data_IF_141918276792
#
_entry.id   IF_141918276792
#
_cell.length_a   1.000
_cell.length_b   1.000
_cell.length_c   1.000
_cell.angle_alpha   90.00
_cell.angle_beta   90.00
_cell.angle_gamma   90.00
#
_symmetry.space_group_name_H-M   'P 1'
#
loop_
_entity.id
_entity.type
_entity.pdbx_description
1 polymer ?
#
# COMPACT_ATOMS: atom_id res chain seq x y z
N UNK A 1 -33.36 -26.76 -36.61
CA UNK A 1 -32.81 -25.89 -34.90
C UNK A 1 -32.33 -27.17 -34.11
N UNK A 2 -31.27 -26.72 -33.51
CA UNK A 2 -30.40 -28.06 -32.93
C UNK A 2 -30.26 -27.83 -31.55
N UNK A 3 -30.99 -28.34 -30.82
CA UNK A 3 -31.67 -28.08 -29.06
C UNK A 3 -30.60 -28.65 -28.30
N UNK A 4 -29.33 -29.70 -28.88
CA UNK A 4 -28.64 -30.23 -28.21
C UNK A 4 -27.18 -29.38 -28.10
N UNK A 5 -27.21 -28.59 -29.54
CA UNK A 5 -26.03 -27.42 -29.18
C UNK A 5 -26.53 -26.30 -28.32
N UNK A 6 -27.45 -26.09 -28.45
CA UNK A 6 -27.66 -25.00 -27.65
C UNK A 6 -27.50 -25.57 -26.15
N UNK A 7 -27.88 -26.42 -25.75
CA UNK A 7 -28.11 -27.27 -24.11
C UNK A 7 -26.26 -27.25 -23.66
N UNK A 8 -25.22 -27.85 -24.85
CA UNK A 8 -23.92 -27.80 -24.71
C UNK A 8 -23.36 -26.40 -24.57
N UNK A 9 -23.97 -25.59 -25.50
CA UNK A 9 -23.51 -24.04 -25.41
C UNK A 9 -23.65 -23.53 -23.66
N UNK A 10 -25.15 -23.25 -23.21
CA UNK A 10 -25.38 -22.73 -21.83
C UNK A 10 -24.34 -23.83 -20.62
N UNK A 11 -24.09 -25.19 -20.76
CA UNK A 11 -23.27 -26.02 -19.99
C UNK A 11 -21.77 -25.10 -19.80
N UNK A 12 -21.31 -24.77 -21.24
CA UNK A 12 -20.15 -24.55 -20.90
C UNK A 12 -20.35 -22.94 -20.68
N UNK A 13 -21.02 -22.27 -20.66
CA UNK A 13 -21.25 -20.89 -20.16
C UNK A 13 -21.07 -20.59 -18.62
N UNK A 14 -22.37 -21.69 -18.17
CA UNK A 14 -22.46 -22.01 -16.60
C UNK A 14 -20.86 -22.13 -15.87
N UNK A 15 -20.56 -23.18 -16.79
CA UNK A 15 -18.53 -23.39 -16.38
C UNK A 15 -17.70 -21.97 -15.81
N UNK A 16 -17.67 -21.08 -16.71
CA UNK A 16 -17.08 -19.83 -16.76
C UNK A 16 -17.45 -19.28 -15.79
N UNK A 17 -18.84 -18.68 -14.87
CA UNK A 17 -19.39 -18.21 -14.44
C UNK A 17 -19.00 -18.00 -13.08
N UNK A 18 -19.07 -19.63 -12.76
CA UNK A 18 -18.16 -20.09 -11.32
C UNK A 18 -17.14 -19.91 -11.22
N UNK A 19 -15.95 -19.89 -12.05
CA UNK A 19 -14.58 -20.11 -11.56
C UNK A 19 -14.16 -18.45 -11.65
N UNK A 20 -15.26 -17.36 -11.03
CA UNK A 20 -15.12 -15.80 -10.74
C UNK A 20 -14.79 -15.47 -9.02
N UNK A 21 -15.17 -16.34 -8.22
CA UNK A 21 -15.97 -16.47 -6.83
C UNK A 21 -14.68 -16.21 -5.81
N UNK A 22 -13.28 -16.88 -5.89
CA UNK A 22 -12.47 -16.82 -5.13
C UNK A 22 -11.34 -15.93 -5.66
N UNK A 23 -11.29 -14.51 -5.46
CA UNK A 23 -10.16 -13.41 -5.83
C UNK A 23 -9.83 -13.55 -3.85
N UNK A 24 -8.72 -14.45 -3.75
CA UNK A 24 -8.00 -14.59 -2.56
C UNK A 24 -7.25 -13.13 -2.57
N UNK A 25 -7.41 -12.23 -2.11
CA UNK A 25 -6.53 -10.84 -1.96
C UNK A 25 -5.21 -11.30 -1.51
N UNK A 26 -4.70 -12.62 -2.27
CA UNK A 26 -3.16 -12.86 -2.13
C UNK A 26 -1.99 -11.23 -2.70
N UNK A 27 -1.41 -11.01 -1.67
CA UNK A 27 -0.03 -10.43 -1.70
C UNK A 27 0.64 -11.23 -1.85
N UNK A 28 1.73 -10.38 -2.12
CA UNK A 28 3.10 -11.12 -2.08
C UNK A 28 4.08 -10.43 -1.34
N UNK A 29 5.35 -10.71 -1.39
CA UNK A 29 6.28 -10.04 -1.07
C UNK A 29 7.26 -9.34 -2.11
N UNK A 30 7.49 -8.13 -1.36
CA UNK A 30 8.89 -7.57 -2.30
C UNK A 30 9.86 -6.78 -1.08
N UNK A 31 10.84 -6.67 -1.67
CA UNK A 31 12.23 -5.89 -1.25
C UNK A 31 12.70 -5.04 -1.74
N UNK A 32 12.75 -4.03 -1.19
CA UNK A 32 13.41 -2.88 -1.69
C UNK A 32 15.10 -2.24 -1.14
N UNK A 33 15.49 -1.28 -1.77
CA UNK A 33 17.25 -0.83 -1.71
C UNK A 33 16.60 0.50 -1.39
N UNK A 34 17.88 0.68 -0.67
CA UNK A 34 17.67 2.61 -0.43
C UNK A 34 17.43 3.33 -1.69
N UNK A 35 18.03 2.97 -3.05
CA UNK A 35 18.12 3.21 -4.30
C UNK A 35 16.57 2.84 -4.83
N UNK A 36 15.50 2.43 -4.03
CA UNK A 36 14.31 2.17 -4.68
C UNK A 36 14.14 0.89 -5.75
N UNK A 37 15.22 0.34 -5.89
CA UNK A 37 15.78 -1.01 -6.63
C UNK A 37 14.65 -2.24 -5.78
N UNK A 38 13.13 -2.34 -6.70
CA UNK A 38 12.35 -3.60 -6.19
C UNK A 38 12.49 -4.69 -6.40
N UNK A 39 12.63 -6.09 -6.01
CA UNK A 39 12.57 -7.20 -6.04
C UNK A 39 11.61 -7.84 -5.69
N UNK A 40 10.88 -8.94 -5.90
CA UNK A 40 9.69 -10.05 -5.86
C UNK A 40 10.69 -11.07 -5.09
N UNK A 41 10.41 -11.59 -3.95
CA UNK A 41 10.79 -12.17 -2.82
C UNK A 41 10.40 -13.65 -3.34
N UNK A 42 11.23 -14.60 -3.23
CA UNK A 42 11.04 -15.76 -3.97
C UNK A 42 11.60 -16.78 -2.73
N UNK A 43 11.10 -18.09 -2.82
CA UNK A 43 11.21 -19.34 -2.23
C UNK A 43 12.40 -20.02 -2.66
N UNK A 44 13.29 -21.09 -2.26
CA UNK A 44 14.17 -22.00 -2.90
C UNK A 44 13.68 -22.34 -4.38
N UNK A 45 12.78 -22.20 -4.43
CA UNK A 45 11.73 -23.36 -5.52
C UNK A 45 11.41 -22.28 -6.88
N UNK A 46 11.95 -20.98 -6.34
CA UNK A 46 11.92 -19.87 -6.85
C UNK A 46 9.72 -19.35 -7.45
N UNK A 47 9.16 -20.07 -6.24
CA UNK A 47 7.79 -19.39 -6.13
C UNK A 47 7.83 -18.11 -5.08
N UNK A 48 6.67 -17.16 -5.69
CA UNK A 48 6.54 -15.97 -5.04
C UNK A 48 5.82 -16.48 -3.40
N UNK A 49 6.49 -15.69 -2.66
CA UNK A 49 5.89 -15.42 -1.51
C UNK A 49 4.86 -14.93 -1.47
N UNK A 50 3.83 -15.62 -0.91
CA UNK A 50 2.76 -15.21 -0.65
C UNK A 50 2.43 -14.57 0.75
N UNK A 51 2.17 -13.36 0.97
CA UNK A 51 1.37 -12.84 2.51
C UNK A 51 -0.01 -12.19 2.55
N UNK A 52 -1.21 -13.02 3.48
CA UNK A 52 -2.37 -12.71 4.21
C UNK A 52 -2.30 -11.38 5.14
N UNK A 53 -3.10 -10.90 4.63
CA UNK A 53 -3.38 -9.19 5.24
C UNK A 53 -4.36 -8.48 4.95
N UNK A 54 -5.43 -7.61 5.80
CA UNK A 54 -6.80 -6.56 5.43
C UNK A 54 -5.46 -5.29 4.69
N UNK A 55 -6.33 -5.16 3.65
CA UNK A 55 -6.01 -3.84 2.83
C UNK A 55 -6.16 -2.57 3.92
N UNK A 56 -5.57 -1.86 4.13
CA UNK A 56 -6.02 -0.38 5.28
C UNK A 56 -5.80 0.72 4.23
N UNK A 57 -6.54 1.48 4.32
CA UNK A 57 -6.35 2.94 4.07
C UNK A 57 -6.60 3.97 5.53
N UNK A 58 -5.96 4.70 5.63
CA UNK A 58 -5.79 5.68 6.97
C UNK A 58 -5.72 6.91 6.52
N UNK A 59 -6.94 7.74 7.12
CA UNK A 59 -7.01 9.28 6.17
C UNK A 59 -6.79 10.41 7.62
N UNK A 60 -5.90 11.18 7.18
CA UNK A 60 -5.60 12.02 8.41
C UNK A 60 -6.03 13.61 7.57
N UNK A 61 -7.06 14.29 8.30
CA UNK A 61 -7.07 15.88 8.42
C UNK A 61 -6.63 16.73 9.23
N UNK A 62 -5.41 17.43 8.47
CA UNK A 62 -4.33 18.37 9.32
C UNK A 62 -5.45 19.45 8.67
N UNK A 63 -5.97 20.52 9.96
CA UNK A 63 -5.95 22.21 9.82
C UNK A 63 -5.09 22.84 9.62
N UNK A 64 -5.29 23.68 8.78
CA UNK A 64 -4.46 24.57 8.00
C UNK A 64 -4.25 26.06 8.22
N UNK A 65 -5.04 26.83 9.56
CA UNK A 65 -5.89 27.69 9.15
C UNK A 65 -7.23 28.33 8.40
N UNK A 66 -7.49 28.80 8.56
CA UNK A 66 -8.92 29.96 7.62
C UNK A 66 -9.71 29.06 7.19
N UNK A 67 -10.10 27.61 8.23
CA UNK A 67 -10.91 26.77 7.59
C UNK A 67 -10.42 26.22 5.90
N UNK A 68 -8.88 26.28 5.85
CA UNK A 68 -8.37 25.02 5.23
C UNK A 68 -8.03 23.94 5.86
N UNK A 69 -8.30 22.61 5.17
CA UNK A 69 -7.51 21.31 5.45
C UNK A 69 -6.46 21.01 4.15
N UNK A 70 -6.31 19.57 4.62
CA UNK A 70 -5.13 18.70 3.75
C UNK A 70 -5.63 17.46 4.54
N UNK A 71 -5.71 16.86 3.18
CA UNK A 71 -6.31 15.33 3.48
C UNK A 71 -4.99 14.30 3.26
N UNK A 72 -4.40 14.01 4.64
CA UNK A 72 -3.38 12.76 3.97
C UNK A 72 -3.94 11.33 4.24
N UNK A 73 -3.62 10.55 2.73
CA UNK A 73 -3.89 9.06 2.85
C UNK A 73 -2.83 8.26 2.89
N UNK A 74 -2.30 7.38 3.90
CA UNK A 74 -1.68 6.51 4.22
C UNK A 74 -2.14 5.00 3.54
N UNK A 75 -1.65 4.17 2.90
CA UNK A 75 -2.24 2.67 2.26
C UNK A 75 -1.38 1.68 3.17
N UNK A 76 -1.84 0.74 3.50
CA UNK A 76 -0.91 -0.67 3.90
C UNK A 76 -1.63 -1.77 4.40
N UNK A 77 -1.11 -2.83 4.07
CA UNK A 77 -1.50 -4.34 4.47
C UNK A 77 -1.26 -4.59 6.14
N UNK A 78 -2.32 -4.49 6.62
CA UNK A 78 -2.64 -5.12 8.02
C UNK A 78 -2.21 -6.88 7.91
N UNK A 79 -1.23 -6.79 8.63
CA UNK A 79 -0.92 -8.63 9.06
C UNK A 79 -1.87 -8.71 10.36
N UNK A 80 -2.64 -9.64 9.79
CA UNK A 80 -3.56 -10.16 11.30
C UNK A 80 -3.34 -11.40 11.77
N UNK A 81 -2.19 -12.50 11.15
CA UNK A 81 -1.49 -13.70 12.04
C UNK A 81 -0.91 -13.65 13.24
N UNK A 82 -1.11 -14.52 13.78
CA UNK A 82 -0.64 -15.03 15.08
C UNK A 82 0.74 -14.94 15.24
N UNK A 83 1.55 -14.98 14.51
CA UNK A 83 2.58 -14.63 14.47
C UNK A 83 3.29 -13.64 13.28
N UNK A 84 2.54 -12.93 13.12
CA UNK A 84 2.58 -11.99 12.62
C UNK A 84 4.40 -11.05 12.26
N UNK A 85 4.48 -10.68 13.39
CA UNK A 85 5.99 -9.93 13.84
C UNK A 85 7.14 -11.06 13.61
N UNK A 86 7.08 -12.10 13.99
CA UNK A 86 8.39 -13.38 13.43
C UNK A 86 8.21 -13.59 12.21
N UNK A 87 7.17 -13.57 11.43
CA UNK A 87 7.42 -13.76 10.22
C UNK A 87 7.50 -12.70 9.13
N UNK A 88 7.16 -11.50 9.50
CA UNK A 88 7.86 -10.18 9.13
C UNK A 88 9.44 -10.19 9.01
N UNK A 89 9.92 -10.35 10.41
CA UNK A 89 11.38 -10.63 10.52
C UNK A 89 11.66 -11.94 9.45
N UNK A 90 11.22 -12.81 9.28
CA UNK A 90 11.81 -13.96 8.62
C UNK A 90 12.09 -13.43 7.20
N UNK A 91 10.99 -12.87 6.19
CA UNK A 91 10.93 -11.80 5.54
C UNK A 91 11.85 -10.93 5.06
N UNK A 92 12.30 -10.20 6.34
CA UNK A 92 13.44 -9.19 6.24
C UNK A 92 15.06 -9.76 5.84
N UNK A 93 14.94 -10.62 6.93
CA UNK A 93 15.87 -11.99 6.32
C UNK A 93 15.90 -12.32 5.27
N UNK A 94 15.05 -12.75 4.73
CA UNK A 94 14.94 -13.47 3.55
C UNK A 94 15.28 -12.90 2.27
N UNK A 95 14.98 -11.36 2.32
CA UNK A 95 15.37 -9.96 1.04
C UNK A 95 16.49 -9.87 1.62
N UNK A 96 17.60 -10.11 2.84
CA UNK A 96 19.07 -9.35 2.52
C UNK A 96 19.49 -10.76 1.92
N UNK A 97 18.95 -12.06 2.60
CA UNK A 97 19.96 -13.58 2.19
C UNK A 97 19.81 -13.77 0.91
N UNK A 98 18.51 -12.92 -0.13
CA UNK A 98 18.19 -13.55 -1.20
C UNK A 98 19.17 -12.08 -2.18
N UNK A 99 19.07 -11.27 -1.85
CA UNK A 99 19.19 -9.76 -2.57
C UNK A 99 20.42 -8.82 -2.19
N UNK A 100 21.27 -9.12 -1.20
CA UNK A 100 22.20 -8.30 -0.68
C UNK A 100 21.60 -7.46 0.84
N UNK A 101 22.41 -6.91 1.95
CA UNK A 101 22.34 -6.06 2.85
C UNK A 101 21.46 -4.97 2.89
N UNK A 102 21.49 -4.50 1.72
CA UNK A 102 20.83 -3.08 0.55
C UNK A 102 19.26 -3.49 0.93
N UNK A 103 18.77 -4.98 0.82
CA UNK A 103 17.33 -5.06 0.36
C UNK A 103 16.79 -5.54 1.89
N UNK A 104 16.58 -4.33 2.90
CA UNK A 104 15.78 -5.13 3.82
C UNK A 104 14.58 -4.04 3.96
N UNK A 105 13.84 -3.38 3.16
CA UNK A 105 12.69 -2.67 3.11
C UNK A 105 11.70 -3.61 2.51
N UNK A 106 10.42 -4.16 3.65
CA UNK A 106 9.66 -4.91 2.68
C UNK A 106 8.05 -4.33 2.61
N UNK A 107 7.73 -5.19 1.19
CA UNK A 107 6.38 -4.26 1.23
C UNK A 107 5.80 -5.46 0.63
N UNK A 108 4.38 -5.10 0.40
CA UNK A 108 3.44 -5.77 -0.59
C UNK A 108 3.33 -5.56 -1.81
N UNK A 109 2.70 -6.10 -2.42
CA UNK A 109 1.84 -5.78 -3.53
C UNK A 109 0.91 -6.88 -4.03
N UNK A 110 -0.05 -7.49 -4.83
CA UNK A 110 -1.27 -8.19 -5.53
C UNK A 110 -0.30 -8.52 -7.15
N UNK A 111 0.52 -7.69 -7.41
CA UNK A 111 0.76 -7.99 -8.99
C UNK A 111 2.51 -6.91 -9.38
N UNK A 112 2.90 -7.14 -10.53
CA UNK A 112 3.83 -5.71 -10.83
C UNK A 112 3.24 -4.71 -11.16
N UNK A 113 2.28 -4.24 -11.45
CA UNK A 113 1.42 -3.27 -11.62
C UNK A 113 0.96 -2.82 -10.35
N UNK A 114 0.54 -3.39 -9.49
CA UNK A 114 -0.21 -2.77 -7.78
C UNK A 114 0.85 -2.13 -7.52
N UNK A 115 0.41 -1.12 -7.30
CA UNK A 115 0.91 -0.27 -5.74
C UNK A 115 1.56 -1.23 -4.66
N UNK A 116 3.06 -0.32 -4.24
CA UNK A 116 3.79 -1.35 -3.48
C UNK A 116 3.39 -0.70 -2.20
N UNK A 117 2.63 -1.49 -1.26
CA UNK A 117 2.11 -0.85 0.64
C UNK A 117 3.06 -1.09 1.53
N UNK A 118 3.29 -0.93 2.35
CA UNK A 118 4.34 -1.12 3.59
C UNK A 118 2.72 -2.04 4.47
N UNK A 119 3.90 -2.74 5.51
CA UNK A 119 3.53 -3.93 6.19
C UNK A 119 3.24 -3.42 7.86
N UNK A 120 1.84 -3.74 8.41
CA UNK A 120 1.66 -3.45 9.26
C UNK A 120 1.83 -4.59 10.50
N UNK A 121 2.32 -4.89 11.42
CA UNK A 121 1.41 -5.22 12.23
C UNK A 121 0.66 -4.97 13.46
N UNK A 122 -0.22 -5.59 13.96
CA UNK A 122 -0.93 -5.33 15.43
C UNK A 122 -1.63 -3.79 15.50
N UNK A 123 -1.69 -3.41 14.15
CA UNK A 123 -1.85 -1.44 14.07
C UNK A 123 -0.80 -0.52 14.87
N UNK A 124 0.45 -1.04 15.45
CA UNK A 124 1.24 -0.54 16.19
C UNK A 124 2.71 -0.24 15.31
N UNK A 125 3.66 -1.21 15.11
CA UNK A 125 4.34 -1.55 14.42
C UNK A 125 4.41 -1.21 12.81
N UNK A 126 4.55 -0.60 12.10
CA UNK A 126 5.19 -0.42 10.47
C UNK A 126 6.09 -1.20 10.24
N UNK A 127 6.45 -1.91 9.55
CA UNK A 127 8.03 -2.86 9.06
C UNK A 127 8.54 -1.58 8.42
N UNK A 128 9.88 -1.49 8.06
CA UNK A 128 10.65 -0.71 7.71
C UNK A 128 9.98 -1.18 5.75
N UNK A 129 9.67 0.26 5.51
CA UNK A 129 9.50 0.06 4.09
C UNK A 129 9.05 1.56 3.55
N UNK A 130 8.72 1.52 2.34
CA UNK A 130 8.27 2.67 1.38
C UNK A 130 6.80 2.88 1.70
N UNK A 131 6.51 4.27 2.22
CA UNK A 131 4.75 4.55 1.64
C UNK A 131 4.70 5.32 0.93
N UNK A 132 3.50 5.48 0.50
CA UNK A 132 2.53 6.64 -0.52
C UNK A 132 2.39 7.33 0.27
N UNK A 133 2.52 8.44 0.44
CA UNK A 133 1.77 9.37 0.88
C UNK A 133 0.67 9.98 -0.14
N UNK A 134 -0.61 10.15 -0.03
CA UNK A 134 -1.66 11.26 -0.56
C UNK A 134 -1.47 12.15 0.42
N UNK A 135 -1.30 13.55 -0.55
CA UNK A 135 -1.91 14.60 0.24
C UNK A 135 -3.00 15.24 -0.89
N UNK A 136 -4.06 15.72 -0.20
CA UNK A 136 -5.02 16.52 -0.54
C UNK A 136 -5.09 17.90 -0.21
N UNK A 137 -4.60 18.73 -0.68
CA UNK A 137 -4.74 20.45 -0.31
C UNK A 137 -5.76 21.46 -1.09
N UNK A 138 -6.35 22.03 0.03
CA UNK A 138 -7.39 23.28 -0.91
C UNK A 138 -6.75 24.20 -0.53
N UNK A 139 -5.60 24.46 -1.83
CA UNK A 139 -5.25 26.07 -2.61
C UNK A 139 -6.37 26.70 -3.10
N UNK A 140 -5.69 28.03 -2.58
CA UNK A 140 -6.74 29.19 -2.88
C UNK A 140 -5.98 30.34 -4.24
N UNK A 141 -6.73 30.01 -5.05
CA UNK A 141 -6.05 30.38 -6.36
C UNK A 141 -7.11 32.35 -6.39
N UNK A 142 -6.31 32.78 -6.53
CA UNK A 142 -6.65 34.59 -6.55
C UNK A 142 -6.42 35.09 -8.00
N UNK A 143 -7.66 34.79 -9.20
CA UNK A 143 -8.04 35.29 -10.31
C UNK A 143 -8.42 36.49 -9.77
N UNK A 144 -7.73 37.70 -10.97
CA UNK A 144 -7.93 39.52 -10.73
C UNK A 144 -9.42 39.83 -11.14
N UNK A 145 -10.18 38.65 -11.87
CA UNK A 145 -11.81 38.62 -12.28
C UNK A 145 -12.94 37.89 -11.45
N UNK A 146 -12.48 37.02 -10.51
CA UNK A 146 -12.73 36.09 -10.04
C UNK A 146 -12.81 36.20 -8.49
N UNK A 147 -13.70 36.04 -7.40
CA UNK A 147 -13.65 35.94 -6.02
C UNK A 147 -13.38 34.33 -5.58
N UNK A 148 -12.19 34.68 -4.43
CA UNK A 148 -11.33 33.51 -3.80
C UNK A 148 -11.56 31.75 -4.57
N UNK A 149 -11.11 31.18 -5.33
CA UNK A 149 -11.59 29.87 -5.26
C UNK A 149 -11.09 28.56 -4.72
N UNK A 150 -11.06 27.70 -3.90
CA UNK A 150 -10.71 26.80 -3.79
C UNK A 150 -10.74 25.49 -4.64
N UNK A 151 -8.83 25.01 -4.74
CA UNK A 151 -9.39 24.02 -6.00
C UNK A 151 -8.38 23.06 -4.86
N UNK A 152 -8.93 21.84 -4.79
CA UNK A 152 -7.88 20.72 -4.56
C UNK A 152 -6.94 20.01 -5.53
N UNK A 153 -6.16 20.23 -4.37
CA UNK A 153 -4.58 19.82 -5.52
C UNK A 153 -4.21 18.45 -4.58
N UNK A 154 -3.70 17.45 -5.55
CA UNK A 154 -3.45 16.09 -5.54
C UNK A 154 -1.85 15.68 -5.30
N UNK A 155 -1.34 15.54 -4.34
CA UNK A 155 -0.02 15.23 -4.62
C UNK A 155 0.73 13.88 -3.79
N UNK A 156 1.45 13.23 -4.22
CA UNK A 156 2.07 11.95 -3.78
C UNK A 156 3.23 12.01 -3.48
N UNK A 157 3.63 11.33 -2.95
CA UNK A 157 5.16 11.61 -2.13
C UNK A 157 5.63 10.21 -1.83
N UNK A 158 6.31 9.66 -2.10
CA UNK A 158 6.90 8.26 -1.43
C UNK A 158 8.33 8.82 -0.56
N UNK A 159 7.75 8.41 0.75
CA UNK A 159 8.48 8.33 2.15
C UNK A 159 9.36 7.13 3.00
N UNK A 160 10.63 6.78 3.25
CA UNK A 160 11.42 5.87 4.13
C UNK A 160 10.07 5.74 5.33
N UNK A 161 10.35 4.32 5.92
CA UNK A 161 9.57 4.56 7.30
C UNK A 161 10.97 3.85 8.20
N UNK A 162 11.58 4.66 9.03
CA UNK A 162 12.72 4.55 9.88
C UNK A 162 12.96 3.69 10.71
N UNK A 163 11.55 3.54 11.54
CA UNK A 163 11.30 2.41 12.09
C UNK A 163 10.28 2.85 13.38
N UNK A 164 9.88 1.82 14.21
CA UNK A 164 8.70 1.31 15.11
C UNK A 164 7.73 2.82 15.88
N UNK A 165 7.56 3.82 15.14
CA UNK A 165 6.43 4.81 15.58
C UNK A 165 5.87 5.30 14.82
N UNK A 166 4.79 4.95 14.13
CA UNK A 166 3.68 5.61 13.17
C UNK A 166 3.94 6.95 14.13
N UNK A 167 4.33 7.11 15.18
CA UNK A 167 3.91 8.74 15.83
C UNK A 167 5.33 9.36 15.53
N UNK A 168 6.38 9.45 15.02
CA UNK A 168 7.23 10.46 14.88
C UNK A 168 7.26 11.99 13.23
N UNK A 169 6.47 11.64 12.32
CA UNK A 169 6.07 12.68 11.22
C UNK A 169 4.57 13.01 11.19
N UNK A 170 3.87 12.59 11.49
CA UNK A 170 2.66 12.94 11.83
C UNK A 170 2.74 14.24 12.44
N UNK A 171 4.11 14.49 14.27
CA UNK A 171 4.12 15.09 15.03
C UNK A 171 4.82 15.90 14.44
N UNK A 172 6.09 15.36 13.95
CA UNK A 172 7.37 16.56 13.26
C UNK A 172 6.77 17.56 12.67
N UNK A 173 6.12 17.36 11.97
CA UNK A 173 5.22 18.33 10.67
C UNK A 173 4.21 19.02 11.31
N UNK A 174 3.87 18.83 12.42
CA UNK A 174 2.86 19.89 13.78
C UNK A 174 4.13 20.39 13.96
N UNK A 175 5.44 20.48 14.30
CA UNK A 175 6.02 21.06 15.02
C UNK A 175 6.79 22.17 13.69
N UNK A 176 6.75 22.13 12.25
CA UNK A 176 7.44 22.89 11.39
C UNK A 176 6.24 24.04 10.72
N UNK A 177 5.12 24.08 11.84
CA UNK A 177 4.11 25.04 11.44
C UNK A 177 3.91 25.92 12.89
N UNK A 178 4.76 25.69 13.81
CA UNK A 178 4.54 26.69 15.25
C UNK A 178 5.91 27.38 14.79
N UNK A 179 6.31 27.79 13.99
CA UNK A 179 7.91 28.75 13.80
C UNK A 179 6.69 29.85 12.50
#
# INVERSE_FOLDING_TARGET
MHPKLIATFIFIYSLFIFSKAFSHNNYYIYCANSKKDWKWLKDSSQNYIPISGVYKETKYKIHKGLGRYHTWIIRYLEVTELNADQKIQNFQEMCVNNFGSDYHFLQAAKDKFSPWIPLVVNKKDLARGYYELDIFRDEAIYEPSLMLRVVPVKETILKENLNNNFDLNILLYINSYLH
#
